data_IF_699755734799
#
_entry.id   IF_699755734799
#
_cell.length_a   1.000
_cell.length_b   1.000
_cell.length_c   1.000
_cell.angle_alpha   90.00
_cell.angle_beta   90.00
_cell.angle_gamma   90.00
#
_symmetry.space_group_name_H-M   'P 1'
#
loop_
_entity.id
_entity.type
_entity.pdbx_description
1 polymer ?
#
# COMPACT_ATOMS: atom_id res chain seq x y z
N UNK A 1 31.13 -5.66 -29.95
CA UNK A 1 30.12 -5.47 -29.41
C UNK A 1 30.04 -6.50 -28.04
N UNK A 2 30.37 -5.88 -27.04
CA UNK A 2 30.47 -6.64 -25.56
C UNK A 2 28.82 -6.74 -25.27
N UNK A 3 28.31 -7.90 -25.43
CA UNK A 3 26.74 -7.66 -24.57
C UNK A 3 27.13 -7.37 -22.49
N UNK A 4 26.57 -6.41 -22.55
CA UNK A 4 26.42 -6.38 -20.92
C UNK A 4 25.53 -7.25 -20.28
N UNK A 5 26.05 -7.94 -19.47
CA UNK A 5 25.34 -9.12 -18.75
C UNK A 5 24.28 -8.30 -17.62
N UNK A 6 23.30 -8.92 -16.87
CA UNK A 6 22.41 -8.17 -16.34
C UNK A 6 22.88 -8.07 -14.66
N UNK A 7 24.01 -8.56 -14.46
CA UNK A 7 25.09 -8.99 -13.38
C UNK A 7 25.55 -7.35 -12.82
N UNK A 8 25.64 -6.45 -13.30
CA UNK A 8 26.17 -4.74 -13.07
C UNK A 8 26.00 -3.80 -12.56
N UNK A 9 24.64 -4.40 -11.26
CA UNK A 9 23.87 -3.22 -11.01
C UNK A 9 24.69 -3.32 -9.41
N UNK A 10 25.48 -2.18 -9.19
CA UNK A 10 25.87 -1.98 -7.63
C UNK A 10 24.89 -1.79 -6.37
N UNK A 11 25.02 -2.65 -5.70
CA UNK A 11 24.75 -2.91 -4.13
C UNK A 11 25.22 -1.68 -3.52
N UNK A 12 23.64 -0.79 -2.95
CA UNK A 12 24.45 0.45 -2.25
C UNK A 12 23.65 1.41 -1.56
N UNK A 13 22.01 1.43 -1.98
CA UNK A 13 21.68 1.83 -1.06
C UNK A 13 20.80 1.35 0.33
N UNK A 14 21.05 1.57 1.37
CA UNK A 14 20.05 0.61 2.18
C UNK A 14 19.19 1.81 3.03
N UNK A 15 17.99 1.28 2.31
CA UNK A 15 16.84 2.15 2.79
C UNK A 15 16.62 2.11 4.15
N UNK A 16 16.82 2.80 5.03
CA UNK A 16 16.62 3.05 6.84
C UNK A 16 15.08 2.60 6.26
N UNK A 17 14.70 1.59 7.06
CA UNK A 17 12.96 1.19 6.94
C UNK A 17 13.04 2.21 8.63
N UNK A 18 12.05 3.19 8.51
CA UNK A 18 11.36 4.49 9.22
C UNK A 18 10.24 3.24 9.81
N UNK A 19 9.91 3.23 11.13
CA UNK A 19 9.17 2.49 11.46
C UNK A 19 7.80 3.48 11.55
N UNK A 20 6.89 3.44 11.07
CA UNK A 20 5.85 4.30 10.82
C UNK A 20 4.72 3.50 11.51
N UNK A 21 3.85 4.17 12.43
CA UNK A 21 2.92 3.74 13.26
C UNK A 21 1.67 3.94 12.07
N UNK A 22 1.19 2.74 12.05
CA UNK A 22 -0.05 2.87 11.19
C UNK A 22 -1.25 2.56 11.58
N UNK A 23 -2.69 2.94 11.07
CA UNK A 23 -4.12 2.45 11.55
C UNK A 23 -4.30 1.18 11.01
N UNK A 24 -4.58 0.17 11.28
CA UNK A 24 -4.14 -0.99 10.77
C UNK A 24 -4.96 -1.72 10.40
N UNK A 25 -6.45 -0.95 9.79
CA UNK A 25 -7.89 -1.28 9.99
C UNK A 25 -7.74 -1.27 8.61
N UNK A 26 -6.72 -1.27 7.23
CA UNK A 26 -7.42 -1.48 5.74
C UNK A 26 -6.47 -2.19 4.83
N UNK A 27 -6.78 -3.44 4.54
CA UNK A 27 -6.01 -4.20 3.60
C UNK A 27 -5.63 -3.12 2.14
N UNK A 28 -4.62 -3.61 1.95
CA UNK A 28 -3.96 -2.97 0.18
C UNK A 28 -3.73 -1.00 0.64
N UNK A 29 -3.50 -1.10 1.79
CA UNK A 29 -2.90 0.00 2.29
C UNK A 29 -0.86 -0.09 2.30
N UNK A 30 -0.63 0.86 1.75
CA UNK A 30 1.47 0.76 1.91
C UNK A 30 1.45 2.23 1.61
N UNK A 31 3.27 1.96 1.35
CA UNK A 31 3.92 3.23 1.15
C UNK A 31 4.76 2.84 0.26
N UNK A 32 5.66 4.00 0.13
CA UNK A 32 6.69 4.09 -1.20
C UNK A 32 6.91 5.57 -1.66
N UNK A 33 7.98 5.37 -2.98
CA UNK A 33 8.87 6.68 -2.98
C UNK A 33 7.97 6.68 -4.62
N UNK A 34 7.41 7.91 -4.89
CA UNK A 34 7.01 7.57 -6.28
C UNK A 34 7.74 8.22 -7.51
N UNK A 35 8.88 9.13 -6.82
CA UNK A 35 9.72 9.41 -7.87
C UNK A 35 10.91 9.17 -6.67
N UNK A 36 12.78 8.93 -6.82
CA UNK A 36 13.28 9.62 -6.22
C UNK A 36 14.51 10.40 -6.88
N UNK A 37 14.81 11.74 -6.41
CA UNK A 37 15.48 12.55 -7.06
C UNK A 37 16.93 12.26 -7.26
N UNK A 38 17.42 13.39 -8.02
CA UNK A 38 18.77 13.50 -8.56
C UNK A 38 19.53 12.06 -8.74
N UNK A 39 18.44 11.31 -9.88
CA UNK A 39 18.54 9.80 -10.47
C UNK A 39 18.56 10.23 -11.84
N UNK A 40 19.06 9.44 -12.78
CA UNK A 40 18.86 9.66 -14.38
C UNK A 40 18.13 8.50 -14.29
N UNK A 41 16.63 8.69 -14.88
CA UNK A 41 15.75 7.71 -14.95
C UNK A 41 16.01 7.02 -16.36
N UNK A 42 15.27 6.17 -16.90
CA UNK A 42 15.36 5.20 -17.95
C UNK A 42 15.19 6.07 -19.49
N UNK A 43 14.37 7.60 -19.41
CA UNK A 43 14.01 8.38 -20.28
C UNK A 43 15.41 9.70 -20.29
N UNK A 44 16.18 9.56 -19.52
CA UNK A 44 17.37 10.59 -19.52
C UNK A 44 16.45 11.59 -18.74
N UNK A 45 15.67 11.62 -17.59
CA UNK A 45 15.32 12.54 -17.16
C UNK A 45 15.69 12.66 -15.49
N UNK A 46 16.10 13.81 -14.87
CA UNK A 46 16.21 14.11 -13.37
C UNK A 46 15.49 14.90 -12.76
N UNK A 47 14.51 14.27 -12.00
CA UNK A 47 13.81 14.72 -10.68
C UNK A 47 14.61 15.36 -9.66
N UNK A 48 13.90 17.15 -10.17
CA UNK A 48 14.65 17.62 -8.50
C UNK A 48 13.81 17.65 -7.41
N UNK A 49 14.55 18.11 -6.40
CA UNK A 49 13.77 18.51 -5.34
C UNK A 49 12.94 19.97 -5.15
N UNK A 50 11.85 19.89 -4.76
CA UNK A 50 10.66 21.07 -5.25
C UNK A 50 9.69 20.82 -6.37
N UNK A 51 10.21 20.18 -7.30
CA UNK A 51 9.39 19.63 -8.51
C UNK A 51 8.08 19.37 -8.75
N UNK A 52 7.46 18.93 -7.11
CA UNK A 52 6.04 18.53 -7.05
C UNK A 52 5.44 19.47 -5.82
N UNK A 53 6.43 20.96 -5.67
CA UNK A 53 5.86 21.69 -4.71
C UNK A 53 4.14 22.19 -5.06
N UNK A 54 4.05 22.81 -6.34
CA UNK A 54 3.03 22.90 -7.24
C UNK A 54 1.88 22.42 -7.02
N UNK A 55 2.00 20.99 -7.13
CA UNK A 55 1.19 19.79 -6.90
C UNK A 55 0.42 19.53 -5.48
N UNK A 56 1.33 19.85 -4.86
CA UNK A 56 1.30 19.18 -3.00
C UNK A 56 0.61 20.60 -2.44
N UNK A 57 0.92 21.58 -3.02
CA UNK A 57 -0.13 22.84 -2.70
C UNK A 57 -1.38 22.87 -3.36
N UNK A 58 -2.07 21.71 -3.97
CA UNK A 58 -3.26 22.00 -4.32
C UNK A 58 -4.38 20.81 -4.53
N UNK A 59 -3.41 19.37 -4.74
CA UNK A 59 -4.03 18.69 -4.10
C UNK A 59 -3.48 17.46 -3.07
N UNK A 60 -4.57 16.95 -2.63
CA UNK A 60 -4.16 16.10 -1.36
C UNK A 60 -4.25 14.47 -1.70
N UNK A 61 -5.04 13.94 -2.87
CA UNK A 61 -4.85 12.88 -3.47
C UNK A 61 -4.54 13.21 -4.89
N UNK A 62 -3.87 11.89 -5.46
CA UNK A 62 -3.97 11.58 -6.73
C UNK A 62 -4.42 9.98 -7.08
N UNK A 63 -5.27 9.76 -8.63
CA UNK A 63 -5.42 8.47 -8.72
C UNK A 63 -4.38 7.48 -8.70
N UNK A 64 -4.56 6.15 -8.66
CA UNK A 64 -3.70 4.90 -8.34
C UNK A 64 -3.92 4.56 -9.45
N UNK A 65 -2.89 4.17 -10.88
CA UNK A 65 -3.24 2.98 -11.57
C UNK A 65 -2.37 2.08 -11.82
N UNK A 66 -2.53 1.01 -13.06
CA UNK A 66 -2.03 0.05 -13.28
C UNK A 66 -1.20 0.03 -14.63
N UNK A 67 0.04 -0.25 -14.59
CA UNK A 67 0.97 0.21 -16.32
C UNK A 67 0.04 1.73 -16.80
N UNK A 68 -0.10 2.83 -16.18
CA UNK A 68 -0.78 4.23 -16.59
C UNK A 68 -1.88 4.22 -17.53
N UNK A 69 -2.01 2.90 -17.19
CA UNK A 69 -3.81 3.04 -18.08
C UNK A 69 -5.01 3.59 -18.16
N UNK A 70 -5.66 4.53 -18.12
CA UNK A 70 -6.66 5.17 -17.28
C UNK A 70 -7.75 4.44 -17.06
N UNK A 71 -7.76 3.66 -17.83
CA UNK A 71 -8.81 2.45 -17.39
C UNK A 71 -8.51 1.71 -16.20
N UNK A 72 -7.56 1.56 -15.95
CA UNK A 72 -7.07 0.46 -14.72
C UNK A 72 -6.82 1.21 -13.41
N UNK A 73 -7.82 2.00 -13.15
CA UNK A 73 -7.93 2.61 -11.56
C UNK A 73 -7.82 1.71 -10.76
N UNK A 74 -6.98 1.45 -9.58
CA UNK A 74 -6.52 0.44 -8.60
C UNK A 74 -6.77 1.11 -7.32
N UNK A 75 -6.99 2.81 -7.61
CA UNK A 75 -7.23 3.24 -5.74
C UNK A 75 -6.52 5.14 -5.51
N UNK A 76 -6.38 4.85 -4.71
CA UNK A 76 -5.33 6.67 -4.56
C UNK A 76 -4.65 6.44 -4.15
N UNK A 77 -3.01 7.64 -3.80
CA UNK A 77 -2.43 8.05 -3.34
C UNK A 77 -2.87 9.28 -2.51
N UNK A 78 -1.98 9.27 -1.20
CA UNK A 78 -2.45 10.34 -0.47
C UNK A 78 -1.29 10.77 0.69
N UNK A 79 -0.86 11.66 1.43
CA UNK A 79 -0.40 12.18 2.26
C UNK A 79 0.60 12.13 1.45
N UNK A 80 0.82 12.74 0.23
CA UNK A 80 2.08 13.04 -1.08
C UNK A 80 3.27 14.02 0.30
N UNK A 81 4.04 13.87 0.18
CA UNK A 81 5.26 15.13 0.41
C UNK A 81 6.56 14.37 0.11
N UNK A 82 7.51 15.46 -0.38
CA UNK A 82 9.15 15.37 -0.70
C UNK A 82 9.53 15.72 0.41
N UNK A 83 10.78 14.59 0.52
CA UNK A 83 11.92 14.46 1.64
C UNK A 83 13.20 14.47 0.98
N UNK A 84 14.21 13.89 1.58
CA UNK A 84 15.70 14.42 1.24
C UNK A 84 15.86 13.19 0.08
N UNK A 85 14.53 11.52 -0.10
CA UNK A 85 14.51 10.82 -0.94
C UNK A 85 14.23 11.19 -2.35
N UNK A 86 13.16 11.73 -1.94
CA UNK A 86 12.22 11.94 -3.41
C UNK A 86 11.11 12.34 -2.77
N UNK A 87 9.80 11.90 -4.15
CA UNK A 87 8.15 11.94 -3.55
C UNK A 87 7.57 10.52 -3.01
N UNK A 88 7.26 10.73 -1.50
CA UNK A 88 6.90 9.89 -0.71
C UNK A 88 5.35 9.69 -0.91
N UNK A 89 4.70 8.72 -0.38
CA UNK A 89 3.37 8.68 -1.03
C UNK A 89 2.88 7.54 0.43
N UNK A 90 1.58 8.01 0.36
CA UNK A 90 0.74 6.65 1.25
C UNK A 90 -0.61 5.92 -0.09
N UNK A 91 -0.44 4.99 -0.54
CA UNK A 91 -1.03 4.06 -1.63
C UNK A 91 -2.18 3.17 -0.88
N UNK A 92 -3.10 3.16 -1.66
CA UNK A 92 -4.33 2.54 -1.13
C UNK A 92 -5.08 2.24 -2.20
N UNK A 93 -5.21 0.85 -2.02
CA UNK A 93 -5.90 0.26 -2.90
C UNK A 93 -7.47 -0.04 -2.93
N UNK A 94 -8.26 -0.08 -3.83
CA UNK A 94 -9.63 0.05 -3.89
C UNK A 94 -9.99 -1.76 -3.33
N UNK A 95 -10.55 -2.26 -2.19
CA UNK A 95 -11.21 -3.14 -2.05
C UNK A 95 -12.32 -3.56 -2.85
N UNK A 96 -12.04 -4.76 -3.29
CA UNK A 96 -13.05 -5.26 -3.92
C UNK A 96 -12.90 -5.12 -5.49
N UNK A 97 -12.01 -4.48 -6.01
CA UNK A 97 -12.32 -3.68 -7.19
C UNK A 97 -11.32 -5.32 -8.33
N UNK A 98 -11.53 -5.50 -8.93
CA UNK A 98 -10.73 -7.16 -9.41
C UNK A 98 -9.20 -6.81 -9.66
N UNK A 99 -8.97 -5.88 -10.56
CA UNK A 99 -7.93 -4.91 -10.99
C UNK A 99 -6.94 -4.57 -9.58
N UNK A 100 -7.24 -4.21 -8.80
CA UNK A 100 -6.73 -4.23 -7.50
C UNK A 100 -6.41 -5.00 -6.37
N UNK A 101 -7.25 -5.82 -6.58
CA UNK A 101 -7.29 -7.31 -5.61
C UNK A 101 -6.04 -7.90 -6.41
N UNK A 102 -5.98 -7.70 -7.65
CA UNK A 102 -5.05 -9.00 -8.68
C UNK A 102 -3.68 -7.89 -8.37
N UNK A 103 -3.17 -6.74 -8.36
CA UNK A 103 -2.28 -5.82 -8.31
C UNK A 103 -1.78 -6.28 -6.87
N UNK A 104 -2.84 -6.22 -5.75
CA UNK A 104 -2.56 -6.38 -4.14
C UNK A 104 -2.43 -7.99 -4.12
N UNK A 105 -2.77 -8.66 -4.73
CA UNK A 105 -1.93 -10.61 -4.84
C UNK A 105 -0.44 -10.15 -5.40
N UNK A 106 -0.38 -9.60 -6.48
CA UNK A 106 1.29 -9.63 -6.91
C UNK A 106 1.70 -9.09 -6.10
N UNK A 107 1.59 -8.47 -5.51
CA UNK A 107 2.79 -7.31 -4.27
C UNK A 107 3.17 -8.24 -3.02
N UNK A 108 1.80 -8.84 -2.83
CA UNK A 108 2.33 -9.57 -1.65
C UNK A 108 2.59 -10.90 -2.04
N UNK A 109 2.93 -11.59 -3.23
CA UNK A 109 3.94 -12.20 -3.60
C UNK A 109 5.35 -11.23 -4.10
N UNK A 110 5.59 -10.69 -3.95
CA UNK A 110 6.31 -9.92 -4.38
C UNK A 110 6.93 -9.79 -5.32
N UNK A 111 6.14 -10.20 -6.50
CA UNK A 111 6.28 -9.87 -7.91
C UNK A 111 5.89 -8.59 -8.47
N UNK A 112 5.41 -7.66 -8.00
CA UNK A 112 5.34 -6.15 -8.28
C UNK A 112 5.65 -5.74 -7.67
N UNK A 113 6.61 -4.72 -7.35
CA UNK A 113 6.97 -3.24 -6.67
C UNK A 113 7.35 -1.96 -7.03
N UNK A 114 7.74 -2.10 -8.43
CA UNK A 114 7.54 -0.85 -9.54
C UNK A 114 6.91 0.11 -9.02
N UNK A 115 7.26 1.60 -9.27
CA UNK A 115 5.78 2.69 -8.98
C UNK A 115 6.64 3.82 -10.11
N UNK A 116 5.50 4.43 -10.57
CA UNK A 116 5.98 5.36 -11.80
C UNK A 116 5.17 5.98 -11.39
N UNK A 117 5.27 7.71 -12.18
CA UNK A 117 4.35 8.41 -11.91
C UNK A 117 3.76 9.25 -13.74
N UNK A 118 3.06 9.49 -13.58
CA UNK A 118 2.45 9.89 -14.95
C UNK A 118 1.98 11.89 -14.69
N UNK A 119 2.96 12.81 -15.34
CA UNK A 119 3.10 13.93 -14.98
C UNK A 119 2.78 14.66 -16.13
N UNK A 120 2.69 16.16 -16.01
CA UNK A 120 3.05 17.03 -17.13
C UNK A 120 3.99 17.97 -16.79
N UNK A 121 5.10 18.37 -17.47
CA UNK A 121 5.96 19.38 -17.39
C UNK A 121 5.23 20.63 -17.03
N UNK A 122 5.19 21.63 -16.66
CA UNK A 122 4.60 23.11 -16.67
C UNK A 122 5.95 23.93 -17.10
N UNK A 123 5.56 25.06 -17.68
CA UNK A 123 6.08 26.28 -18.24
C UNK A 123 7.29 26.35 -17.05
N UNK A 124 8.76 26.42 -17.83
CA UNK A 124 10.20 26.37 -17.32
C UNK A 124 10.62 25.42 -16.56
N UNK A 125 9.46 24.18 -16.21
CA UNK A 125 9.83 23.43 -15.39
C UNK A 125 10.90 22.53 -15.67
N UNK A 126 11.60 22.53 -17.48
CA UNK A 126 12.37 21.33 -17.76
C UNK A 126 13.46 22.22 -18.19
N UNK A 127 14.93 21.72 -17.66
CA UNK A 127 16.21 22.59 -18.48
C UNK A 127 17.01 21.48 -18.81
N UNK A 128 17.81 21.43 -19.86
CA UNK A 128 19.01 20.49 -20.20
C UNK A 128 20.06 20.64 -19.98
N UNK A 129 20.58 19.47 -19.70
CA UNK A 129 22.12 19.63 -18.83
C UNK A 129 22.92 18.17 -19.65
N UNK A 130 23.60 19.24 -21.02
CA UNK A 130 23.60 17.87 -22.41
C UNK A 130 22.73 16.94 -22.49
N UNK A 131 23.31 15.73 -22.08
CA UNK A 131 21.74 14.85 -22.91
C UNK A 131 20.78 14.46 -21.72
N UNK A 132 20.68 15.11 -20.68
CA UNK A 132 20.27 14.98 -19.78
C UNK A 132 18.94 15.92 -19.68
N UNK A 133 17.80 15.70 -19.05
CA UNK A 133 16.82 16.37 -18.59
C UNK A 133 16.56 16.33 -17.24
N UNK A 134 16.44 17.77 -17.14
CA UNK A 134 16.38 18.10 -15.57
C UNK A 134 14.90 18.76 -15.27
N UNK A 135 14.32 18.14 -14.39
CA UNK A 135 12.32 17.99 -14.26
C UNK A 135 12.55 18.81 -12.39
N UNK A 136 12.51 20.38 -12.41
CA UNK A 136 11.91 21.48 -11.46
C UNK A 136 10.31 21.44 -11.24
N UNK A 137 9.59 21.27 -11.93
CA UNK A 137 8.33 21.84 -11.98
C UNK A 137 7.24 20.62 -12.66
N UNK A 138 6.51 20.45 -11.92
CA UNK A 138 5.84 18.82 -12.30
C UNK A 138 4.59 19.08 -11.97
N UNK A 139 3.11 18.72 -13.10
CA UNK A 139 1.93 18.58 -12.51
C UNK A 139 1.55 17.27 -12.39
N UNK A 140 1.84 16.44 -11.22
CA UNK A 140 1.57 15.23 -10.91
C UNK A 140 0.22 15.04 -11.01
N UNK A 141 -0.25 13.73 -11.94
CA UNK A 141 -1.32 13.23 -12.96
C UNK A 141 -2.17 12.31 -11.65
N UNK A 142 -1.26 11.63 -11.89
CA UNK A 142 -1.53 9.99 -11.26
C UNK A 142 0.10 9.26 -10.97
N UNK A 143 -0.36 8.49 -9.30
CA UNK A 143 0.81 7.47 -9.33
C UNK A 143 0.00 6.11 -9.88
N UNK A 144 1.43 5.10 -10.71
CA UNK A 144 1.02 4.09 -10.95
C UNK A 144 1.88 2.66 -10.71
N UNK A 145 1.05 1.24 -9.98
CA UNK A 145 1.90 0.47 -10.12
C UNK A 145 2.41 -0.34 -11.44
N UNK A 146 4.14 -0.27 -11.52
CA UNK A 146 4.64 -0.63 -12.96
C UNK A 146 4.94 -2.04 -12.47
N UNK A 147 5.39 -2.33 -13.59
CA UNK A 147 6.51 -3.79 -13.73
C UNK A 147 8.00 -3.46 -13.94
N UNK A 148 8.01 -2.26 -14.97
CA UNK A 148 8.99 -2.09 -15.10
C UNK A 148 9.02 -0.08 -14.76
N UNK A 149 9.37 0.45 -13.90
CA UNK A 149 9.51 2.08 -13.63
C UNK A 149 10.01 2.31 -14.75
N UNK A 150 10.16 3.57 -14.98
CA UNK A 150 11.21 4.54 -15.21
C UNK A 150 12.57 4.81 -14.53
N UNK A 151 11.93 5.56 -13.13
CA UNK A 151 12.78 5.52 -12.40
C UNK A 151 12.95 4.55 -10.76
N UNK A 152 14.20 3.86 -11.58
CA UNK A 152 13.86 2.42 -11.25
C UNK A 152 14.39 2.75 -9.30
N UNK A 153 14.63 3.42 -8.90
CA UNK A 153 14.69 3.41 -7.43
C UNK A 153 12.86 3.72 -6.77
N UNK A 154 11.90 4.03 -7.68
CA UNK A 154 10.89 4.29 -6.93
C UNK A 154 10.12 2.80 -6.98
N UNK A 155 9.92 3.05 -5.91
CA UNK A 155 9.10 1.57 -5.01
C UNK A 155 8.07 1.61 -3.96
N UNK A 156 7.03 0.83 -4.21
CA UNK A 156 6.31 0.63 -3.38
C UNK A 156 7.50 -0.30 -1.85
N UNK A 157 7.36 0.40 -0.69
CA UNK A 157 7.47 -0.50 -0.28
C UNK A 157 6.88 -1.75 0.42
N UNK A 158 6.97 -3.01 0.22
CA UNK A 158 6.48 -4.23 0.37
C UNK A 158 6.38 -4.36 1.66
N UNK A 159 6.49 -4.26 2.60
CA UNK A 159 6.59 -4.31 4.17
C UNK A 159 5.73 -3.78 5.14
N UNK A 160 5.70 -2.73 4.63
CA UNK A 160 4.32 -2.09 4.66
C UNK A 160 2.92 -2.30 4.02
N UNK A 161 2.85 -3.24 3.04
CA UNK A 161 1.41 -3.80 2.47
C UNK A 161 1.05 -4.30 3.87
N UNK A 162 -0.50 -3.96 4.14
CA UNK A 162 -1.21 -4.75 5.15
C UNK A 162 -1.74 -5.34 4.30
N UNK A 163 -1.35 -6.77 4.96
CA UNK A 163 -1.83 -8.09 4.66
C UNK A 163 -3.54 -8.34 4.88
N UNK A 164 -4.11 -9.28 4.73
CA UNK A 164 -5.21 -9.53 4.85
C UNK A 164 -4.91 -10.24 6.92
N UNK A 165 -5.77 -9.38 7.61
CA UNK A 165 -5.98 -9.27 8.80
C UNK A 165 -4.72 -10.51 9.73
N UNK A 166 -4.27 -9.73 10.37
CA UNK A 166 -3.91 -9.90 11.45
C UNK A 166 -4.24 -10.13 13.09
N UNK A 167 -5.01 -10.72 13.57
CA UNK A 167 -5.65 -11.35 14.24
C UNK A 167 -4.83 -10.66 15.66
N UNK A 168 -3.49 -10.25 16.06
CA UNK A 168 -3.22 -9.66 16.99
C UNK A 168 -3.61 -7.93 16.63
N UNK A 169 -4.09 -7.37 15.50
CA UNK A 169 -4.10 -5.99 15.89
C UNK A 169 -5.90 -6.22 15.72
N UNK A 170 -6.84 -6.73 16.30
CA UNK A 170 -8.02 -6.79 16.72
C UNK A 170 -7.82 -6.34 18.12
N UNK A 171 -8.64 -5.17 18.17
CA UNK A 171 -8.62 -4.34 19.99
C UNK A 171 -9.94 -5.16 20.77
N UNK A 172 -10.93 -4.89 19.44
CA UNK A 172 -12.65 -4.58 19.52
C UNK A 172 -13.20 -5.65 18.54
N UNK A 173 -14.90 -5.89 19.42
CA UNK A 173 -15.75 -6.58 18.49
C UNK A 173 -16.18 -5.48 17.43
N UNK A 174 -16.06 -4.37 17.28
CA UNK A 174 -16.06 -3.29 16.00
C UNK A 174 -14.95 -3.20 15.15
N UNK A 175 -13.81 -3.29 15.10
CA UNK A 175 -12.34 -4.09 14.07
C UNK A 175 -12.98 -5.35 13.46
N UNK A 176 -13.87 -6.01 14.27
CA UNK A 176 -13.97 -7.13 13.17
C UNK A 176 -15.43 -6.86 12.49
N UNK A 177 -16.32 -6.12 13.15
CA UNK A 177 -17.36 -5.48 12.37
C UNK A 177 -16.87 -5.01 11.00
N UNK A 178 -15.84 -3.78 11.28
CA UNK A 178 -15.44 -3.18 10.34
C UNK A 178 -14.66 -4.23 9.21
N UNK A 179 -13.71 -5.55 9.50
CA UNK A 179 -13.37 -6.09 8.40
C UNK A 179 -14.30 -6.92 7.88
N UNK A 180 -15.41 -7.66 8.64
CA UNK A 180 -16.49 -8.47 8.21
C UNK A 180 -17.01 -7.42 6.99
N UNK A 181 -17.58 -6.08 7.04
CA UNK A 181 -17.96 -5.13 6.26
C UNK A 181 -17.01 -5.23 4.85
N UNK A 182 -15.56 -4.77 5.05
CA UNK A 182 -14.52 -4.49 3.88
C UNK A 182 -14.95 -5.82 2.94
N UNK A 183 -15.11 -7.11 3.82
CA UNK A 183 -15.22 -7.87 3.06
C UNK A 183 -16.54 -8.61 2.43
N UNK A 184 -17.42 -7.07 2.34
CA UNK A 184 -18.95 -6.79 1.40
C UNK A 184 -19.86 -7.26 2.01
N UNK A 185 -19.88 -7.74 3.54
CA UNK A 185 -21.05 -7.83 4.35
C UNK A 185 -21.47 -6.39 4.61
N UNK A 186 -23.15 -6.22 4.76
CA UNK A 186 -23.78 -5.23 4.83
C UNK A 186 -23.91 -5.17 6.99
N UNK A 187 -23.67 -3.95 7.33
CA UNK A 187 -23.76 -3.59 8.56
C UNK A 187 -24.83 -4.60 9.80
N UNK A 188 -26.06 -5.01 8.70
CA UNK A 188 -26.27 -6.16 9.80
C UNK A 188 -26.29 -7.80 9.46
N UNK A 189 -25.78 -8.03 8.63
CA UNK A 189 -24.75 -9.30 8.73
C UNK A 189 -23.80 -9.26 9.53
N UNK A 190 -22.55 -8.17 9.14
CA UNK A 190 -21.75 -7.96 10.09
C UNK A 190 -21.94 -8.39 11.47
N UNK A 191 -23.10 -7.21 12.37
CA UNK A 191 -23.46 -7.62 13.65
C UNK A 191 -24.02 -9.18 13.96
N UNK A 192 -25.08 -9.66 12.79
CA UNK A 192 -25.63 -10.94 13.24
C UNK A 192 -24.41 -12.12 13.47
N UNK A 193 -23.52 -11.97 12.32
CA UNK A 193 -22.40 -13.01 12.32
C UNK A 193 -21.21 -13.11 13.69
N UNK A 194 -20.96 -11.45 14.39
CA UNK A 194 -20.36 -11.53 15.43
C UNK A 194 -21.28 -11.90 16.36
N UNK A 195 -22.94 -11.59 16.86
CA UNK A 195 -23.44 -12.05 18.02
C UNK A 195 -23.34 -13.58 17.73
N UNK A 196 -23.62 -14.41 16.55
CA UNK A 196 -23.31 -15.65 16.02
C UNK A 196 -22.39 -16.46 17.27
N UNK A 197 -21.06 -15.80 16.98
CA UNK A 197 -19.74 -16.22 16.67
C UNK A 197 -19.31 -16.03 18.51
N UNK A 198 -19.89 -14.91 18.87
CA UNK A 198 -19.90 -14.80 20.12
C UNK A 198 -20.37 -15.78 21.05
N UNK A 199 -22.23 -16.18 20.66
CA UNK A 199 -22.87 -17.15 21.63
C UNK A 199 -22.19 -18.39 21.25
N UNK A 200 -21.42 -18.69 19.94
CA UNK A 200 -20.75 -20.20 19.70
C UNK A 200 -19.35 -20.06 20.99
N UNK A 201 -18.67 -19.37 21.06
CA UNK A 201 -17.36 -18.95 21.88
C UNK A 201 -17.18 -19.61 23.69
N UNK A 202 -18.53 -18.48 23.46
CA UNK A 202 -19.10 -18.34 24.97
C UNK A 202 -19.34 -19.67 25.78
N UNK A 203 -20.36 -20.63 24.41
CA UNK A 203 -21.09 -22.03 24.90
C UNK A 203 -20.13 -22.85 25.24
N UNK A 204 -18.65 -22.50 24.28
CA UNK A 204 -17.41 -23.46 23.84
C UNK A 204 -16.56 -23.79 25.49
N UNK A 205 -16.80 -22.19 26.15
CA UNK A 205 -16.07 -22.19 26.75
C UNK A 205 -16.58 -22.01 28.65
N UNK A 206 -17.94 -22.98 28.35
CA UNK A 206 -18.59 -22.92 28.93
C UNK A 206 -18.31 -24.59 29.45
N UNK A 207 -18.10 -25.58 28.44
CA UNK A 207 -17.76 -27.23 27.99
C UNK A 207 -16.99 -27.50 29.17
N UNK A 208 -15.82 -26.44 29.74
CA UNK A 208 -14.85 -26.95 30.54
C UNK A 208 -13.76 -27.74 29.95
N UNK A 209 -12.91 -27.44 28.46
CA UNK A 209 -11.64 -26.73 28.26
C UNK A 209 -11.01 -26.18 28.53
N UNK A 210 -9.92 -27.15 29.59
CA UNK A 210 -8.85 -25.61 30.72
C UNK A 210 -8.23 -24.44 29.56
N UNK A 211 -8.52 -24.67 28.30
CA UNK A 211 -7.99 -23.50 27.19
C UNK A 211 -9.13 -22.41 26.84
N UNK A 212 -10.25 -22.88 27.27
CA UNK A 212 -10.90 -21.59 27.13
C UNK A 212 -11.20 -20.30 28.56
N UNK A 213 -10.34 -21.20 29.70
CA UNK A 213 -10.69 -19.74 30.87
C UNK A 213 -9.74 -18.66 30.52
N UNK A 214 -9.17 -18.07 29.59
CA UNK A 214 -8.31 -16.85 29.46
C UNK A 214 -9.73 -16.05 28.83
N UNK A 215 -10.12 -16.24 27.98
CA UNK A 215 -11.57 -15.44 27.72
C UNK A 215 -11.92 -14.40 28.44
N UNK A 216 -11.44 -13.70 29.03
CA UNK A 216 -12.27 -12.70 30.07
C UNK A 216 -12.42 -11.04 29.71
N UNK A 217 -11.72 -11.00 28.68
CA UNK A 217 -12.06 -9.40 28.05
C UNK A 217 -12.90 -9.10 26.47
N UNK A 218 -13.42 -7.92 26.52
CA UNK A 218 -13.19 -7.86 24.78
C UNK A 218 -12.15 -8.29 24.04
N UNK A 219 -11.04 -7.80 24.33
CA UNK A 219 -9.78 -7.68 23.04
C UNK A 219 -9.78 -9.28 23.11
N UNK A 220 -9.57 -10.55 24.18
CA UNK A 220 -9.54 -11.48 24.09
C UNK A 220 -10.56 -12.24 23.11
N UNK A 221 -12.06 -11.93 23.49
CA UNK A 221 -12.79 -12.33 22.42
C UNK A 221 -12.62 -12.02 21.33
N UNK A 222 -12.24 -11.08 20.75
CA UNK A 222 -11.89 -10.57 19.36
C UNK A 222 -10.96 -11.33 19.26
N UNK A 223 -9.34 -11.58 19.50
CA UNK A 223 -8.25 -11.98 19.09
C UNK A 223 -9.21 -13.40 18.53
N UNK A 224 -9.35 -14.08 19.68
CA UNK A 224 -10.09 -15.16 19.77
C UNK A 224 -11.38 -15.83 17.98
N UNK A 225 -11.62 -14.97 18.21
CA UNK A 225 -13.16 -14.47 17.52
C UNK A 225 -12.20 -14.65 15.63
N UNK A 226 -10.92 -13.97 15.59
CA UNK A 226 -10.37 -13.23 14.59
C UNK A 226 -9.58 -14.79 14.30
N UNK A 227 -8.78 -15.27 15.01
CA UNK A 227 -8.21 -16.74 15.00
C UNK A 227 -9.07 -17.76 14.04
N UNK A 228 -10.48 -17.92 14.50
CA UNK A 228 -10.94 -18.81 14.09
C UNK A 228 -11.56 -18.58 12.60
N UNK A 229 -11.93 -17.31 12.26
CA UNK A 229 -12.04 -16.15 10.83
C UNK A 229 -10.75 -16.90 9.98
N UNK A 230 -9.88 -16.50 10.46
CA UNK A 230 -8.33 -17.16 10.01
C UNK A 230 -8.28 -18.76 9.40
N UNK A 231 -8.63 -19.18 10.56
CA UNK A 231 -8.47 -21.06 10.22
C UNK A 231 -9.52 -21.42 9.39
N UNK A 232 -10.68 -20.81 9.25
CA UNK A 232 -11.83 -21.32 8.60
C UNK A 232 -11.25 -20.86 6.84
N UNK A 233 -10.70 -19.41 6.78
CA UNK A 233 -10.33 -19.36 5.26
C UNK A 233 -9.19 -20.24 4.96
N UNK A 234 -8.44 -21.28 5.69
CA UNK A 234 -7.32 -21.73 5.20
C UNK A 234 -8.08 -23.35 5.13
N UNK A 235 -9.20 -23.84 5.23
CA UNK A 235 -9.69 -25.34 5.23
C UNK A 235 -10.67 -25.27 4.04
#
# INVERSE_FOLDING_TARGET
MSRKTFGDLAHGAVINTMEVKFDSTRQGNFEGYASVFNNIDSWGDIVLPGAFDDTLGKKDQVPMLFNHFMDNLIGRATDMKEDDIGLQFHGRLTPGASMANDVYQHMKAQALDGVSIGYRVQPGGADMDGKVRKLSRLDLLEISMVIAPANRLARADLGSLKADFDPEDMKSLADVEAILRDAGMTRVEAKSMLARVREIVLRDADKGDDSASDVKTEADQAVALATFIRDFKTA
#
